data_IF_598765664004
#
_entry.id   IF_598765664004
#
_cell.length_a   1.000
_cell.length_b   1.000
_cell.length_c   1.000
_cell.angle_alpha   90.00
_cell.angle_beta   90.00
_cell.angle_gamma   90.00
#
_symmetry.space_group_name_H-M   'P 1'
#
loop_
_entity.id
_entity.type
_entity.pdbx_description
1 polymer ?
#
# COMPACT_ATOMS: atom_id res chain seq x y z
N UNK A 1 11.96 1.07 -2.32
CA UNK A 1 11.86 0.03 -1.26
C UNK A 1 12.21 0.43 0.02
N UNK A 2 13.33 1.47 0.25
CA UNK A 2 13.86 1.69 1.69
C UNK A 2 12.87 2.51 2.24
N UNK A 3 12.06 3.24 1.78
CA UNK A 3 10.65 4.08 1.91
C UNK A 3 9.79 3.56 2.78
N UNK A 4 9.49 2.12 1.91
CA UNK A 4 8.25 1.83 2.33
C UNK A 4 8.49 0.82 3.68
N UNK A 5 10.12 0.01 3.61
CA UNK A 5 10.45 -0.68 4.84
C UNK A 5 10.64 0.44 6.17
N UNK A 6 10.86 1.74 5.95
CA UNK A 6 11.07 2.43 6.84
C UNK A 6 9.76 3.47 7.65
N UNK A 7 8.81 3.33 6.95
CA UNK A 7 7.44 3.80 7.35
C UNK A 7 6.83 2.13 7.62
N UNK A 8 6.97 1.03 7.24
CA UNK A 8 6.35 0.13 7.98
C UNK A 8 7.42 -0.46 9.52
N UNK A 9 8.27 -0.16 9.40
CA UNK A 9 8.83 -0.56 11.13
C UNK A 9 8.26 0.96 12.25
N UNK A 10 7.80 1.78 11.37
CA UNK A 10 6.91 2.80 12.20
C UNK A 10 5.44 2.59 12.40
N UNK A 11 5.05 1.82 11.20
CA UNK A 11 3.56 2.29 11.53
C UNK A 11 2.44 0.84 11.74
N UNK A 12 3.48 -0.56 11.42
CA UNK A 12 2.85 -1.68 11.38
C UNK A 12 3.00 -2.53 12.89
N UNK A 13 2.14 -2.89 13.26
CA UNK A 13 2.04 -3.86 14.05
C UNK A 13 3.11 -5.29 13.66
N UNK A 14 3.62 -5.72 14.33
CA UNK A 14 4.40 -7.47 13.79
C UNK A 14 2.93 -8.02 13.31
N UNK A 15 3.45 -8.85 11.92
CA UNK A 15 2.64 -9.62 11.26
C UNK A 15 1.22 -9.13 11.41
N UNK A 16 0.84 -7.99 10.75
CA UNK A 16 -0.32 -7.45 10.30
C UNK A 16 -0.19 -7.98 8.67
N UNK A 17 -1.08 -8.21 8.24
CA UNK A 17 -1.99 -8.40 7.37
C UNK A 17 -1.87 -7.46 6.08
N UNK A 18 -1.07 -7.53 5.43
CA UNK A 18 -0.78 -6.42 3.98
C UNK A 18 -1.39 -6.54 2.33
N UNK A 19 -1.71 -5.67 2.18
CA UNK A 19 -2.26 -5.59 0.62
C UNK A 19 -0.84 -3.83 0.53
N UNK A 20 -0.29 -4.29 -1.04
CA UNK A 20 -0.05 -3.23 -1.71
C UNK A 20 -1.06 -2.84 -2.98
N UNK A 21 -1.32 -1.89 -3.27
CA UNK A 21 -1.69 -1.18 -4.30
C UNK A 21 -1.15 -0.09 -5.10
N UNK A 22 -0.99 -0.02 -5.70
CA UNK A 22 -0.25 1.18 -6.76
C UNK A 22 -1.46 1.44 -7.68
N UNK A 23 -1.00 2.90 -7.99
CA UNK A 23 -1.51 3.39 -9.01
C UNK A 23 -0.61 4.45 -10.03
N UNK A 24 -0.88 4.39 -10.87
CA UNK A 24 0.04 5.42 -11.73
C UNK A 24 -0.67 6.11 -12.53
N UNK A 25 -0.30 7.77 -12.41
CA UNK A 25 -0.63 8.51 -13.67
C UNK A 25 0.59 8.58 -14.50
N UNK A 26 0.25 7.98 -15.33
CA UNK A 26 1.57 8.57 -16.16
C UNK A 26 2.34 6.86 -17.00
N UNK A 27 3.57 7.30 -17.47
CA UNK A 27 4.28 6.42 -18.02
C UNK A 27 5.63 6.24 -17.42
N UNK A 28 5.47 6.44 -16.17
CA UNK A 28 6.89 6.25 -15.37
C UNK A 28 7.54 5.20 -15.06
N UNK A 29 6.39 4.82 -15.03
CA UNK A 29 6.61 2.90 -14.67
C UNK A 29 5.63 2.12 -15.80
N UNK A 30 6.42 0.63 -15.98
CA UNK A 30 6.06 -0.09 -16.64
C UNK A 30 4.96 -0.77 -16.15
N UNK A 31 5.19 -0.86 -14.85
CA UNK A 31 4.27 -2.14 -14.63
C UNK A 31 3.83 -1.46 -12.63
N UNK A 32 2.67 -1.17 -12.27
CA UNK A 32 2.03 -1.12 -11.30
C UNK A 32 2.13 -2.73 -10.69
N UNK A 33 1.67 -3.74 -11.41
CA UNK A 33 2.14 -5.03 -10.54
C UNK A 33 3.80 -5.19 -10.46
N UNK A 34 4.55 -4.82 -10.59
CA UNK A 34 5.85 -5.07 -10.62
C UNK A 34 5.92 -4.73 -9.14
N UNK A 35 5.75 -3.31 -9.20
CA UNK A 35 5.90 -2.38 -7.86
C UNK A 35 5.42 -2.85 -6.70
N UNK A 36 3.90 -3.75 -6.98
CA UNK A 36 3.20 -4.70 -5.61
C UNK A 36 4.16 -5.11 -5.24
N UNK A 37 4.30 -6.69 -6.28
CA UNK A 37 4.61 -7.66 -6.02
C UNK A 37 6.53 -7.29 -5.11
N UNK A 38 7.18 -6.33 -5.57
CA UNK A 38 8.17 -6.19 -5.01
C UNK A 38 8.43 -5.86 -3.73
N UNK A 39 7.38 -4.78 -3.64
CA UNK A 39 7.12 -4.17 -2.34
C UNK A 39 6.75 -5.18 -1.40
N UNK A 40 5.46 -5.96 -1.77
CA UNK A 40 5.31 -6.92 -0.61
C UNK A 40 6.12 -8.06 -0.21
N UNK A 41 6.77 -8.50 -1.07
CA UNK A 41 8.31 -9.36 -1.18
C UNK A 41 9.11 -9.10 -0.21
N UNK A 42 9.35 -7.61 -0.11
CA UNK A 42 10.12 -7.00 0.68
C UNK A 42 9.78 -6.57 1.98
N UNK A 43 8.25 -6.50 2.42
CA UNK A 43 8.04 -6.67 3.54
C UNK A 43 7.96 -7.76 3.95
N UNK A 44 7.83 -9.04 3.84
CA UNK A 44 7.66 -10.57 4.21
C UNK A 44 9.65 -10.50 4.22
N UNK A 45 9.88 -10.18 3.79
CA UNK A 45 11.06 -10.53 3.73
C UNK A 45 11.63 -9.92 5.17
N UNK A 46 11.43 -8.71 5.24
CA UNK A 46 11.96 -8.25 6.25
C UNK A 46 11.28 -8.33 7.59
N UNK A 47 10.52 -9.21 7.68
CA UNK A 47 9.25 -9.76 8.93
C UNK A 47 8.25 -8.53 9.64
N UNK A 48 8.35 -7.79 8.64
CA UNK A 48 7.45 -6.39 9.32
C UNK A 48 5.93 -6.93 8.74
N UNK A 49 5.27 -7.57 7.37
CA UNK A 49 3.86 -7.51 7.52
C UNK A 49 3.73 -9.48 6.58
N UNK A 50 2.69 -10.13 6.35
CA UNK A 50 2.61 -11.37 5.73
C UNK A 50 1.44 -10.42 4.42
N UNK A 51 2.31 -10.78 3.28
CA UNK A 51 1.31 -10.32 2.23
C UNK A 51 -0.22 -11.47 2.07
N UNK A 52 -1.30 -10.35 2.11
CA UNK A 52 -2.72 -11.23 1.99
C UNK A 52 -3.60 -9.76 1.23
N UNK A 53 -3.44 -10.20 0.14
CA UNK A 53 -4.11 -9.33 -1.14
C UNK A 53 -5.82 -9.69 -1.09
N UNK A 54 -6.13 -10.32 -0.25
CA UNK A 54 -7.66 -10.75 -0.45
C UNK A 54 -8.25 -10.24 1.35
N UNK A 55 -7.60 -10.57 2.19
CA UNK A 55 -8.22 -10.09 3.73
C UNK A 55 -7.03 -9.30 4.73
N UNK A 56 -6.75 -8.21 3.80
CA UNK A 56 -5.39 -7.38 4.52
C UNK A 56 -6.05 -6.70 5.74
N UNK A 57 -5.13 -6.25 6.73
CA UNK A 57 -5.67 -5.30 8.04
C UNK A 57 -4.96 -4.08 7.61
N UNK A 58 -4.23 -3.70 6.74
CA UNK A 58 -3.44 -2.85 6.30
C UNK A 58 -3.44 -2.62 4.70
N UNK A 59 -2.95 -1.66 4.09
CA UNK A 59 -2.77 -1.03 2.81
C UNK A 59 -1.73 -0.23 2.53
N UNK A 60 -0.59 -0.89 1.89
CA UNK A 60 0.58 0.42 1.28
C UNK A 60 -0.46 1.10 0.14
N UNK A 61 -0.68 2.00 0.04
CA UNK A 61 -0.92 2.83 -1.38
C UNK A 61 0.03 3.51 -1.49
N UNK A 62 0.68 2.98 -3.31
CA UNK A 62 1.56 3.87 -3.69
C UNK A 62 1.20 4.61 -4.66
N UNK A 63 1.20 5.61 -5.19
CA UNK A 63 0.84 6.71 -6.07
C UNK A 63 2.20 7.32 -6.70
N UNK A 64 1.93 7.20 -7.82
CA UNK A 64 3.06 7.54 -8.95
C UNK A 64 2.05 8.59 -9.75
N UNK A 65 3.05 10.36 -9.79
CA UNK A 65 2.62 11.00 -10.31
C UNK A 65 3.72 11.76 -10.85
N UNK A 66 3.98 11.64 -12.23
CA UNK A 66 5.11 11.92 -12.67
C UNK A 66 6.48 11.30 -12.54
N UNK A 67 7.23 12.06 -11.91
CA UNK A 67 8.07 11.72 -11.40
C UNK A 67 8.51 11.75 -9.39
N UNK A 68 6.89 11.31 -8.77
CA UNK A 68 6.99 11.78 -8.09
C UNK A 68 6.07 10.50 -7.47
N UNK A 69 6.80 9.79 -6.13
CA UNK A 69 6.32 8.30 -5.62
C UNK A 69 5.76 9.23 -3.83
N UNK A 70 4.33 8.92 -3.95
CA UNK A 70 3.49 8.77 -2.74
C UNK A 70 3.42 8.12 -2.29
N UNK A 71 3.74 7.76 -0.95
CA UNK A 71 3.79 6.65 -0.38
C UNK A 71 2.59 6.59 1.28
N UNK A 72 1.46 5.80 1.48
CA UNK A 72 0.74 5.81 2.71
C UNK A 72 0.67 4.65 2.88
N UNK A 73 0.49 4.25 4.35
CA UNK A 73 -0.18 3.12 5.04
C UNK A 73 -1.29 3.04 5.58
N UNK A 74 -2.28 2.25 5.19
CA UNK A 74 -3.78 3.23 5.71
C UNK A 74 -4.39 1.62 6.16
N UNK A 75 -5.73 1.68 6.85
CA UNK A 75 -6.82 1.05 6.52
C UNK A 75 -7.90 0.46 5.65
N UNK A 76 -8.13 -0.68 5.45
CA UNK A 76 -8.51 -0.93 3.70
C UNK A 76 -9.88 -0.04 4.02
N UNK A 77 -9.87 0.85 2.56
CA UNK A 77 -11.36 1.70 2.21
C UNK A 77 -11.20 2.79 3.23
N UNK A 78 -10.03 3.31 3.75
CA UNK A 78 -10.14 4.66 4.63
C UNK A 78 -9.81 5.96 3.24
N UNK A 79 -9.05 5.17 2.32
CA UNK A 79 -9.44 6.03 0.99
C UNK A 79 -10.73 6.35 0.42
N UNK A 80 -11.61 5.95 0.58
CA UNK A 80 -12.90 5.70 0.70
C UNK A 80 -13.48 7.22 1.22
N UNK A 81 -14.18 7.96 0.12
CA UNK A 81 -14.98 9.18 0.47
C UNK A 81 -16.55 8.39 1.19
N UNK A 82 -16.45 8.64 2.59
CA UNK A 82 -17.75 7.86 2.82
C UNK A 82 -19.21 9.42 2.48
N UNK A 83 -19.70 8.51 1.78
CA UNK A 83 -21.11 9.31 1.47
C UNK A 83 -21.80 8.98 2.55
N UNK A 84 -22.18 10.44 3.12
CA UNK A 84 -22.92 10.02 4.30
C UNK A 84 -24.08 9.93 4.07
N UNK A 85 -25.05 9.39 4.80
CA UNK A 85 -26.05 8.17 4.21
C UNK A 85 -27.12 9.45 4.31
N UNK A 86 -27.62 9.17 2.90
CA UNK A 86 -28.91 9.69 2.43
C UNK A 86 -29.95 9.52 3.11
N UNK A 87 -30.17 10.49 3.63
CA UNK A 87 -31.52 10.69 4.58
C UNK A 87 -32.82 10.53 3.51
N UNK A 88 -33.37 9.79 3.56
CA UNK A 88 -34.97 9.57 2.76
C UNK A 88 -35.56 10.78 2.97
#
# INVERSE_FOLDING_TARGET
MRTCLELGRKLLSRKERLRVECVKRGSAIESCRAVEIAVGISMEKAGLAIADPKNPSRVIKIELIGDLACIGIIKPGDDKLHRPPTIP
#
